data_IF_530708445677
#
_entry.id   IF_530708445677
#
_cell.length_a   1.000
_cell.length_b   1.000
_cell.length_c   1.000
_cell.angle_alpha   90.00
_cell.angle_beta   90.00
_cell.angle_gamma   90.00
#
_symmetry.space_group_name_H-M   'P 1'
#
loop_
_entity.id
_entity.type
_entity.pdbx_description
1 polymer ?
#
# COMPACT_ATOMS: atom_id res chain seq x y z
N UNK A 1 -19.38 -2.40 -8.39
CA UNK A 1 -20.42 -3.81 -7.77
C UNK A 1 -19.52 -4.88 -9.61
N UNK A 2 -19.91 -4.21 -10.74
CA UNK A 2 -19.18 -5.26 -12.36
C UNK A 2 -17.65 -5.18 -12.05
N UNK A 3 -16.73 -4.44 -11.89
CA UNK A 3 -15.19 -4.36 -11.96
C UNK A 3 -15.37 -5.42 -10.51
N UNK A 4 -15.55 -5.06 -9.21
CA UNK A 4 -15.14 -6.32 -8.13
C UNK A 4 -15.71 -7.61 -8.51
N UNK A 5 -16.84 -7.87 -9.06
CA UNK A 5 -16.74 -9.11 -9.62
C UNK A 5 -16.08 -9.93 -10.99
N UNK A 6 -15.94 -8.81 -11.95
CA UNK A 6 -14.61 -9.01 -12.58
C UNK A 6 -13.17 -9.70 -12.23
N UNK A 7 -12.83 -8.65 -11.17
CA UNK A 7 -11.53 -9.12 -10.18
C UNK A 7 -11.52 -10.40 -9.77
N UNK A 8 -12.24 -11.03 -9.05
CA UNK A 8 -12.58 -12.24 -8.54
C UNK A 8 -12.23 -13.56 -9.79
N UNK A 9 -12.89 -13.29 -10.78
CA UNK A 9 -12.63 -14.19 -11.66
C UNK A 9 -11.36 -14.05 -12.72
N UNK A 10 -11.29 -12.82 -12.64
CA UNK A 10 -10.07 -12.08 -13.54
C UNK A 10 -9.09 -10.97 -12.87
N UNK A 11 -7.99 -11.63 -11.61
CA UNK A 11 -6.86 -10.97 -10.91
C UNK A 11 -5.54 -11.00 -11.86
N UNK A 12 -4.84 -10.14 -11.79
CA UNK A 12 -3.29 -9.80 -12.09
C UNK A 12 -2.60 -10.67 -10.97
N UNK A 13 -3.23 -11.22 -9.81
CA UNK A 13 -2.32 -11.25 -8.57
C UNK A 13 -1.58 -12.82 -8.45
N UNK A 14 -2.64 -13.64 -9.10
CA UNK A 14 -2.02 -14.80 -9.03
C UNK A 14 -1.27 -15.95 -10.80
N UNK A 15 -0.89 -14.18 -11.32
CA UNK A 15 0.04 -14.65 -12.22
C UNK A 15 1.24 -15.41 -12.17
N UNK A 16 1.45 -16.35 -12.69
CA UNK A 16 2.85 -16.57 -12.70
C UNK A 16 4.21 -15.94 -12.98
N UNK A 17 5.03 -15.44 -12.67
CA UNK A 17 6.15 -14.77 -13.33
C UNK A 17 6.48 -14.80 -14.99
N UNK A 18 6.06 -15.97 -15.88
CA UNK A 18 5.70 -16.10 -17.05
C UNK A 18 4.95 -15.97 -17.83
N UNK A 19 3.74 -15.39 -17.20
CA UNK A 19 2.30 -15.27 -17.81
C UNK A 19 1.36 -16.41 -18.20
N UNK A 20 2.61 -17.70 -18.19
CA UNK A 20 2.24 -18.74 -18.41
C UNK A 20 0.34 -19.65 -18.07
N UNK A 21 0.07 -18.58 -16.85
CA UNK A 21 -0.76 -19.62 -16.16
C UNK A 21 -1.58 -18.06 -15.38
N UNK A 22 -2.83 -18.09 -15.43
CA UNK A 22 -3.58 -16.83 -14.36
C UNK A 22 -4.40 -17.44 -13.74
N UNK A 23 -4.47 -18.16 -12.49
CA UNK A 23 -4.97 -18.15 -11.64
C UNK A 23 -6.18 -17.23 -11.08
N UNK A 24 -7.01 -17.66 -11.37
CA UNK A 24 -8.23 -16.66 -10.77
C UNK A 24 -8.82 -17.26 -9.15
N UNK A 25 -8.87 -15.93 -8.13
CA UNK A 25 -9.68 -16.81 -7.01
C UNK A 25 -10.56 -17.86 -6.60
N UNK A 26 -11.44 -18.03 -7.86
CA UNK A 26 -12.35 -19.38 -8.00
C UNK A 26 -11.80 -19.82 -8.79
N UNK A 27 -10.55 -20.30 -9.13
CA UNK A 27 -10.02 -21.40 -9.91
C UNK A 27 -9.28 -22.23 -8.53
N UNK A 28 -8.54 -21.29 -7.71
CA UNK A 28 -7.83 -21.83 -6.89
C UNK A 28 -8.65 -21.96 -5.36
N UNK A 29 -10.19 -21.38 -5.34
CA UNK A 29 -11.19 -21.78 -4.46
C UNK A 29 -11.85 -23.88 -5.10
N UNK A 30 -11.53 -24.04 -6.37
CA UNK A 30 -12.52 -24.61 -6.70
C UNK A 30 -11.18 -26.01 -6.62
N UNK A 31 -9.94 -25.69 -7.07
CA UNK A 31 -8.65 -26.54 -6.48
C UNK A 31 -8.62 -26.74 -5.49
N UNK A 32 -8.84 -25.96 -4.30
CA UNK A 32 -8.75 -26.28 -3.10
C UNK A 32 -10.27 -27.19 -2.69
N UNK A 33 -11.02 -26.93 -2.98
CA UNK A 33 -13.10 -27.83 -3.10
C UNK A 33 -11.88 -29.23 -3.16
N UNK A 34 -11.97 -29.77 -4.19
CA UNK A 34 -11.40 -30.33 -5.05
C UNK A 34 -10.71 -31.32 -3.86
N UNK A 35 -9.46 -30.54 -3.17
CA UNK A 35 -8.65 -31.43 -2.68
C UNK A 35 -9.21 -31.83 -1.49
N UNK A 36 -10.22 -31.36 -1.27
CA UNK A 36 -10.82 -31.24 0.17
C UNK A 36 -11.92 -33.00 -0.21
N UNK A 37 -12.27 -32.85 -1.09
CA UNK A 37 -13.07 -34.13 -1.74
C UNK A 37 -12.31 -35.31 -1.96
N UNK A 38 -11.27 -34.93 -2.30
CA UNK A 38 -10.48 -36.23 -2.79
C UNK A 38 -9.38 -36.76 -1.55
N UNK A 39 -9.34 -35.74 -0.26
CA UNK A 39 -8.73 -36.03 0.98
C UNK A 39 -10.30 -36.62 1.82
N UNK A 40 -10.86 -36.68 1.71
CA UNK A 40 -11.90 -36.93 2.62
C UNK A 40 -12.96 -38.46 1.45
N UNK A 41 -11.87 -38.69 0.58
CA UNK A 41 -12.08 -39.73 -0.09
C UNK A 41 -11.19 -41.03 0.78
N UNK A 42 -10.03 -40.28 0.41
CA UNK A 42 -9.06 -40.93 1.06
C UNK A 42 -8.97 -41.46 2.55
N UNK A 43 -9.20 -40.46 3.30
CA UNK A 43 -9.86 -40.62 4.75
C UNK A 43 -11.22 -40.92 5.04
N UNK A 44 -11.86 -41.87 4.82
CA UNK A 44 -13.10 -42.60 5.18
C UNK A 44 -13.83 -42.13 6.09
N UNK A 45 -12.73 -42.56 7.29
CA UNK A 45 -12.96 -42.18 8.39
C UNK A 45 -13.44 -40.92 9.15
N UNK A 46 -12.61 -39.94 8.75
CA UNK A 46 -13.15 -38.41 8.66
C UNK A 46 -13.23 -37.47 7.70
N UNK A 47 -14.45 -38.44 6.79
CA UNK A 47 -14.87 -38.02 5.31
C UNK A 47 -15.89 -36.44 5.82
N UNK A 48 -16.47 -36.92 6.97
CA UNK A 48 -17.78 -36.17 6.97
C UNK A 48 -16.67 -34.59 7.65
N UNK A 49 -15.78 -34.88 8.94
CA UNK A 49 -15.78 -33.84 9.04
C UNK A 49 -14.57 -32.77 8.00
N UNK A 50 -13.88 -33.48 7.08
CA UNK A 50 -13.14 -32.46 6.01
C UNK A 50 -14.16 -32.18 5.18
N UNK A 51 -15.18 -32.94 4.77
CA UNK A 51 -16.09 -32.28 3.76
C UNK A 51 -17.18 -30.51 4.81
N UNK A 52 -17.14 -31.31 5.91
CA UNK A 52 -17.87 -29.66 6.44
C UNK A 52 -16.60 -28.39 6.95
N UNK A 53 -15.38 -29.19 6.69
CA UNK A 53 -14.54 -27.94 7.14
C UNK A 53 -14.21 -27.55 5.31
N UNK A 54 -14.51 -28.10 4.64
CA UNK A 54 -14.60 -27.50 3.48
C UNK A 54 -15.81 -26.90 2.48
N UNK A 55 -16.59 -27.31 2.82
CA UNK A 55 -18.19 -26.48 2.80
C UNK A 55 -17.70 -25.32 3.53
N UNK A 56 -17.67 -24.80 4.53
CA UNK A 56 -17.62 -23.90 5.52
C UNK A 56 -16.27 -23.03 5.61
N UNK A 57 -15.43 -23.44 5.03
CA UNK A 57 -13.96 -22.29 3.97
C UNK A 57 -14.97 -21.84 2.88
N UNK A 58 -15.21 -23.04 1.87
CA UNK A 58 -16.00 -22.48 0.94
C UNK A 58 -17.04 -21.13 1.04
N UNK A 59 -18.11 -21.40 1.73
CA UNK A 59 -18.86 -20.59 2.07
C UNK A 59 -18.28 -19.20 2.72
N UNK A 60 -17.31 -19.59 3.37
CA UNK A 60 -16.64 -18.35 4.77
C UNK A 60 -15.73 -17.44 3.78
N UNK A 61 -15.26 -18.00 2.44
CA UNK A 61 -14.78 -17.31 1.23
C UNK A 61 -15.71 -16.09 0.77
N UNK A 62 -17.20 -16.69 0.62
CA UNK A 62 -18.33 -15.85 -0.51
C UNK A 62 -18.60 -15.05 0.65
N UNK A 63 -19.20 -15.31 2.09
CA UNK A 63 -18.80 -14.27 3.30
C UNK A 63 -18.15 -12.81 3.32
N UNK A 64 -16.74 -13.48 3.04
CA UNK A 64 -15.71 -12.47 3.31
C UNK A 64 -15.56 -11.40 2.16
N UNK A 65 -15.69 -12.00 0.86
CA UNK A 65 -15.61 -10.72 0.07
C UNK A 65 -17.14 -10.13 -0.37
N UNK A 66 -18.11 -10.35 0.61
CA UNK A 66 -19.26 -9.47 0.51
C UNK A 66 -19.49 -8.39 1.59
N UNK A 67 -18.39 -8.94 2.83
CA UNK A 67 -18.12 -8.47 3.70
C UNK A 67 -17.19 -7.08 2.85
N UNK A 68 -15.86 -7.27 2.01
CA UNK A 68 -15.02 -6.82 1.66
C UNK A 68 -15.65 -5.60 0.80
N UNK A 69 -16.84 -6.36 -0.45
CA UNK A 69 -17.48 -5.05 -1.06
C UNK A 69 -18.53 -4.07 -0.08
N UNK A 70 -18.43 -4.72 1.01
CA UNK A 70 -19.07 -3.59 1.72
C UNK A 70 -18.34 -2.44 2.19
N UNK A 71 -17.19 -2.81 2.89
CA UNK A 71 -16.03 -1.49 3.49
C UNK A 71 -15.66 -0.86 2.35
N UNK A 72 -15.54 -1.86 0.58
CA UNK A 72 -15.90 -1.17 -0.19
C UNK A 72 -16.90 -0.08 -0.61
N UNK A 73 -17.52 0.39 0.18
CA UNK A 73 -18.54 0.48 -0.25
C UNK A 73 -19.41 1.81 0.76
N UNK A 74 -18.76 1.47 2.34
CA UNK A 74 -18.76 2.34 3.03
C UNK A 74 -17.59 3.27 3.78
N UNK A 75 -16.31 2.03 3.98
CA UNK A 75 -15.48 3.14 4.69
C UNK A 75 -13.98 3.25 4.01
N UNK A 76 -13.85 2.53 2.70
CA UNK A 76 -12.91 2.94 1.62
C UNK A 76 -13.08 4.22 1.13
N UNK A 77 -11.77 4.94 1.14
CA UNK A 77 -11.71 6.30 0.63
C UNK A 77 -12.24 6.12 -1.56
N UNK A 78 -12.53 6.95 -2.13
CA UNK A 78 -13.05 7.05 -3.29
C UNK A 78 -12.23 6.55 -4.39
N UNK A 79 -10.57 7.09 -4.07
CA UNK A 79 -9.68 6.42 -5.01
C UNK A 79 -9.69 4.67 -4.15
N UNK A 80 -9.48 4.12 -3.24
CA UNK A 80 -9.77 2.67 -3.19
C UNK A 80 -10.66 1.75 -3.50
N UNK A 81 -12.14 2.55 -3.65
CA UNK A 81 -13.60 2.20 -4.14
C UNK A 81 -13.11 2.13 -5.77
N UNK A 82 -12.89 3.05 -6.32
CA UNK A 82 -13.33 2.49 -8.02
C UNK A 82 -11.93 2.00 -8.60
N UNK A 83 -10.97 2.10 -7.69
CA UNK A 83 -9.53 1.33 -8.19
C UNK A 83 -9.38 -0.15 -7.71
N UNK A 84 -10.12 -0.25 -6.81
CA UNK A 84 -9.89 -1.64 -5.85
C UNK A 84 -8.63 -2.08 -6.13
N UNK A 85 -8.10 -0.63 -5.15
CA UNK A 85 -6.40 -0.98 -5.24
C UNK A 85 -6.14 -2.12 -4.08
N UNK A 86 -6.57 -2.05 -3.10
CA UNK A 86 -6.07 -3.12 -2.65
C UNK A 86 -6.83 -4.64 -2.31
N UNK A 87 -7.66 -4.21 -3.10
CA UNK A 87 -8.97 -5.73 -3.05
C UNK A 87 -8.28 -6.91 -3.47
N UNK A 88 -7.30 -7.36 -4.19
CA UNK A 88 -6.65 -8.28 -4.79
C UNK A 88 -5.75 -9.29 -3.43
N UNK A 89 -5.19 -8.15 -3.20
CA UNK A 89 -4.42 -8.24 -1.15
C UNK A 89 -5.22 -9.07 -0.50
N UNK A 90 -6.42 -8.42 0.16
CA UNK A 90 -7.60 -8.71 1.27
C UNK A 90 -8.08 -10.42 0.43
N UNK A 91 -8.52 -10.19 -1.02
CA UNK A 91 -8.96 -11.48 -0.99
C UNK A 91 -8.18 -12.59 -1.20
N UNK A 92 -6.39 -12.13 -1.69
CA UNK A 92 -6.12 -13.40 -1.53
C UNK A 92 -4.92 -13.94 -0.39
N UNK A 93 -4.87 -12.95 0.69
CA UNK A 93 -5.22 -13.61 2.23
C UNK A 93 -5.82 -14.90 2.35
N UNK A 94 -7.46 -14.70 2.47
CA UNK A 94 -8.13 -15.70 2.60
C UNK A 94 -8.09 -16.73 1.36
N UNK A 95 -7.78 -16.85 0.03
CA UNK A 95 -6.95 -17.62 -0.64
C UNK A 95 -5.98 -18.40 -0.24
N UNK A 96 -4.70 -18.51 0.49
CA UNK A 96 -3.62 -18.48 0.92
C UNK A 96 -4.05 -19.02 2.06
N UNK A 97 -5.16 -18.77 3.07
CA UNK A 97 -5.44 -19.77 3.75
C UNK A 97 -6.51 -20.70 3.69
N UNK A 98 -7.09 -21.08 2.98
CA UNK A 98 -7.82 -21.69 2.20
C UNK A 98 -6.93 -22.57 1.57
N UNK A 99 -5.85 -22.53 0.88
CA UNK A 99 -4.53 -23.68 0.67
C UNK A 99 -3.57 -23.92 1.14
N UNK A 100 -3.43 -22.99 2.54
CA UNK A 100 -3.06 -24.01 4.11
C UNK A 100 -3.36 -24.72 4.50
N UNK A 101 -5.00 -24.53 4.59
CA UNK A 101 -5.33 -25.63 5.19
C UNK A 101 -5.69 -26.45 4.36
N UNK A 102 -6.46 -26.81 3.34
CA UNK A 102 -6.37 -27.87 2.52
C UNK A 102 -5.36 -28.93 1.93
N UNK A 103 -3.89 -28.10 2.14
CA UNK A 103 -2.61 -28.86 2.07
C UNK A 103 -2.66 -29.36 3.56
N UNK A 104 -2.72 -28.96 4.55
CA UNK A 104 -2.63 -28.94 5.80
C UNK A 104 -3.45 -30.72 6.29
N UNK A 105 -4.67 -30.63 5.91
CA UNK A 105 -5.33 -31.82 5.76
C UNK A 105 -4.79 -32.75 4.71
N UNK A 106 -4.86 -32.51 3.82
CA UNK A 106 -4.13 -33.85 2.61
C UNK A 106 -3.02 -34.34 3.36
N UNK A 107 -2.14 -33.66 3.84
CA UNK A 107 -0.68 -34.42 4.63
C UNK A 107 -1.21 -35.08 5.71
N UNK A 108 -2.27 -34.61 6.47
CA UNK A 108 -2.21 -35.33 7.26
C UNK A 108 -3.16 -36.68 7.49
N UNK A 109 -3.50 -37.29 6.06
CA UNK A 109 -4.71 -37.72 5.91
C UNK A 109 -3.94 -38.93 4.66
N UNK A 110 -2.63 -38.75 4.40
CA UNK A 110 -1.76 -39.63 4.02
C UNK A 110 -1.05 -41.05 4.73
N UNK A 111 -1.36 -42.09 4.39
CA UNK A 111 -1.00 -43.52 5.25
C UNK A 111 0.21 -43.26 5.33
N UNK A 112 0.84 -43.12 4.59
CA UNK A 112 3.25 -42.87 4.80
C UNK A 112 3.74 -42.13 4.82
N UNK A 113 3.34 -41.46 6.59
CA UNK A 113 3.26 -40.40 7.02
C UNK A 113 4.35 -39.67 7.30
N UNK A 114 5.68 -40.15 6.55
CA UNK A 114 7.10 -39.62 6.72
C UNK A 114 7.83 -39.37 5.00
N UNK A 115 7.61 -40.30 4.09
CA UNK A 115 8.02 -40.20 3.24
C UNK A 115 7.18 -39.06 1.79
N UNK A 116 5.72 -39.87 1.98
CA UNK A 116 4.31 -39.26 1.30
C UNK A 116 4.36 -37.37 1.02
N UNK A 117 4.76 -37.20 2.73
CA UNK A 117 4.72 -36.04 3.36
C UNK A 117 5.60 -35.26 3.09
N UNK A 118 7.10 -35.59 3.09
CA UNK A 118 8.18 -35.12 3.09
C UNK A 118 8.45 -34.44 1.04
N UNK A 119 7.81 -35.43 0.36
CA UNK A 119 7.59 -35.39 -0.97
C UNK A 119 6.94 -34.34 -1.02
N UNK A 120 5.39 -34.11 -0.62
CA UNK A 120 4.55 -33.70 -0.79
C UNK A 120 4.53 -32.21 -0.74
N UNK A 121 5.29 -31.92 0.87
CA UNK A 121 5.90 -30.41 1.46
C UNK A 121 6.96 -30.22 0.56
N UNK A 122 8.03 -30.49 -0.28
CA UNK A 122 8.84 -29.99 -0.85
C UNK A 122 7.95 -29.86 -2.52
N UNK A 123 6.69 -30.76 -3.05
CA UNK A 123 6.31 -30.32 -4.13
C UNK A 123 5.59 -28.95 -3.86
N UNK A 124 4.82 -28.90 -2.37
CA UNK A 124 4.49 -27.47 -1.96
C UNK A 124 5.13 -26.14 -2.05
N UNK A 125 6.39 -26.67 -1.27
CA UNK A 125 7.08 -25.43 -1.30
C UNK A 125 7.68 -24.77 -2.81
N UNK A 126 8.39 -26.46 -3.55
CA UNK A 126 8.63 -26.23 -5.27
C UNK A 126 7.51 -25.08 -5.77
N UNK A 127 6.05 -25.22 -5.66
CA UNK A 127 5.34 -24.66 -6.43
C UNK A 127 4.92 -23.60 -5.78
N UNK A 128 5.06 -23.38 -4.27
CA UNK A 128 5.32 -21.67 -4.29
C UNK A 128 6.31 -21.15 -4.22
N UNK A 129 7.33 -21.63 -5.17
CA UNK A 129 8.57 -21.18 -5.22
C UNK A 129 8.39 -20.62 -6.78
N UNK A 130 7.95 -21.44 -7.27
CA UNK A 130 7.44 -21.62 -9.42
C UNK A 130 6.06 -20.99 -9.17
N UNK A 131 5.09 -21.03 -8.81
CA UNK A 131 3.73 -20.69 -8.92
C UNK A 131 3.70 -18.79 -7.91
N UNK A 132 4.77 -18.84 -7.57
CA UNK A 132 5.12 -17.39 -6.91
C UNK A 132 4.94 -16.14 -7.81
N UNK A 133 4.12 -15.02 -7.76
CA UNK A 133 3.97 -14.14 -8.17
C UNK A 133 5.44 -13.76 -8.41
N UNK A 134 5.55 -12.76 -10.22
CA UNK A 134 6.56 -12.18 -10.44
C UNK A 134 7.68 -11.21 -9.57
N UNK A 135 6.31 -10.24 -8.86
CA UNK A 135 6.76 -9.35 -8.01
C UNK A 135 7.58 -9.95 -6.62
N UNK A 136 6.63 -11.22 -5.93
CA UNK A 136 7.44 -11.98 -5.07
C UNK A 136 9.33 -12.41 -5.66
N UNK A 137 9.17 -13.10 -6.92
CA UNK A 137 10.37 -13.44 -7.44
C UNK A 137 11.66 -12.37 -7.33
N UNK A 138 11.12 -11.04 -7.88
CA UNK A 138 11.93 -10.10 -8.24
C UNK A 138 12.12 -9.45 -6.38
N UNK A 139 10.79 -9.76 -5.44
CA UNK A 139 11.67 -9.62 -4.10
C UNK A 139 13.29 -9.92 -3.41
N UNK A 140 13.00 -11.26 -3.83
CA UNK A 140 13.86 -12.49 -3.60
C UNK A 140 14.83 -11.90 -4.37
N UNK A 141 14.85 -11.82 -5.49
CA UNK A 141 16.06 -11.26 -6.81
C UNK A 141 16.40 -10.12 -6.02
N UNK A 142 16.93 -10.03 -4.91
CA UNK A 142 17.36 -8.29 -4.11
C UNK A 142 16.53 -7.30 -4.68
N UNK A 143 15.40 -6.56 -3.98
CA UNK A 143 14.49 -5.12 -4.51
C UNK A 143 15.93 -4.27 -4.49
N UNK A 144 16.76 -4.14 -5.17
CA UNK A 144 17.06 -2.82 -6.01
C UNK A 144 16.16 -1.29 -6.20
N UNK A 145 16.14 -0.52 -5.33
CA UNK A 145 15.20 0.26 -5.45
C UNK A 145 15.96 0.94 -6.85
N UNK A 146 14.63 0.70 -7.79
CA UNK A 146 14.73 1.87 -9.30
C UNK A 146 15.55 3.36 -8.81
N UNK A 147 16.85 3.90 -9.48
CA UNK A 147 17.45 4.84 -9.37
C UNK A 147 16.82 6.07 -8.97
N UNK A 148 15.32 6.24 -9.83
CA UNK A 148 14.64 7.03 -9.75
C UNK A 148 14.57 7.33 -8.36
N UNK A 149 13.66 6.33 -7.85
CA UNK A 149 13.03 6.47 -6.09
C UNK A 149 14.03 6.16 -5.44
N UNK A 150 15.31 5.53 -5.37
CA UNK A 150 16.06 6.02 -4.69
C UNK A 150 16.55 7.74 -4.58
N UNK A 151 17.22 7.96 -5.77
CA UNK A 151 17.06 9.33 -5.28
C UNK A 151 16.31 10.35 -4.67
N UNK A 152 15.24 10.04 -5.34
CA UNK A 152 14.10 10.69 -4.82
C UNK A 152 14.06 10.64 -2.81
N UNK A 153 14.16 9.23 -2.60
CA UNK A 153 14.45 9.14 -1.12
C UNK A 153 15.57 9.72 -0.31
N UNK A 154 16.69 9.69 -1.38
CA UNK A 154 18.15 10.57 -0.75
C UNK A 154 17.57 12.15 -0.84
N UNK A 155 16.98 12.65 -1.03
CA UNK A 155 16.99 14.21 -1.12
C UNK A 155 16.17 14.10 -0.29
N UNK A 156 14.72 13.31 0.19
CA UNK A 156 13.74 13.65 0.92
C UNK A 156 14.97 13.54 2.65
N UNK A 157 15.54 12.25 2.42
CA UNK A 157 16.72 12.16 3.77
C UNK A 157 17.50 13.29 3.96
N UNK A 158 17.94 13.87 2.65
CA UNK A 158 18.81 15.12 3.20
C UNK A 158 18.02 16.88 3.82
N UNK A 159 16.58 16.08 3.57
CA UNK A 159 16.09 17.24 3.64
C UNK A 159 15.70 17.52 5.25
N UNK A 160 15.45 15.79 5.20
CA UNK A 160 15.02 15.39 6.93
C UNK A 160 16.11 16.04 7.94
N UNK A 161 17.74 15.29 7.28
CA UNK A 161 18.47 15.30 8.34
C UNK A 161 18.93 16.81 8.57
N UNK A 162 18.98 17.50 7.69
CA UNK A 162 19.16 18.82 7.87
C UNK A 162 18.22 19.67 8.86
N UNK A 163 16.64 19.88 8.46
CA UNK A 163 15.89 19.40 9.29
C UNK A 163 16.21 19.64 10.65
N UNK A 164 16.49 18.55 11.22
CA UNK A 164 16.67 17.85 12.16
C UNK A 164 17.34 18.40 13.53
N UNK A 165 18.75 18.90 12.54
CA UNK A 165 19.79 19.56 13.50
C UNK A 165 18.83 20.87 14.04
N UNK A 166 18.19 21.34 13.51
CA UNK A 166 17.10 22.87 14.61
C UNK A 166 15.85 22.31 15.11
N UNK A 167 15.50 21.29 14.77
CA UNK A 167 14.54 20.72 16.23
C UNK A 167 14.23 20.60 17.37
N UNK A 168 13.53 21.02 18.02
CA UNK A 168 13.48 20.46 19.53
C UNK A 168 12.43 19.64 19.33
N UNK A 169 12.17 18.67 20.71
CA UNK A 169 11.47 18.27 20.93
C UNK A 169 10.14 18.49 21.34
N UNK A 170 8.93 18.56 20.79
CA UNK A 170 7.40 19.16 20.67
C UNK A 170 7.23 19.87 18.84
N UNK A 171 8.80 19.85 18.24
CA UNK A 171 8.47 20.54 17.17
C UNK A 171 7.78 19.78 15.98
N UNK A 172 7.10 20.94 15.11
CA UNK A 172 6.64 20.29 14.62
C UNK A 172 7.24 20.88 13.19
N UNK A 173 6.36 20.06 11.96
CA UNK A 173 7.13 20.01 10.42
C UNK A 173 5.57 19.98 9.67
N UNK A 174 5.57 20.54 8.51
CA UNK A 174 4.73 20.45 7.28
C UNK A 174 5.41 19.84 5.91
N UNK A 175 4.88 19.26 5.66
CA UNK A 175 5.97 18.70 4.13
C UNK A 175 5.06 19.30 2.33
N UNK A 176 5.67 19.94 1.89
CA UNK A 176 5.11 20.27 0.16
C UNK A 176 5.72 19.37 -0.33
N UNK A 177 4.66 18.52 -1.53
CA UNK A 177 5.69 18.19 -2.69
C UNK A 177 4.53 18.33 -3.70
N UNK A 178 4.38 19.76 -4.69
CA UNK A 178 3.55 19.35 -5.87
C UNK A 178 3.29 18.48 -6.82
N UNK A 179 2.56 18.12 -7.10
CA UNK A 179 2.76 17.25 -8.59
C UNK A 179 3.02 15.88 -8.21
N UNK A 180 2.78 15.31 -6.94
CA UNK A 180 3.21 14.10 -6.58
C UNK A 180 2.09 12.98 -6.11
N UNK A 181 3.13 11.98 -6.14
CA UNK A 181 1.95 10.52 -5.98
C UNK A 181 2.25 10.37 -4.39
N UNK A 182 2.45 10.67 -3.85
CA UNK A 182 2.97 10.86 -2.03
C UNK A 182 3.82 10.22 -2.21
N UNK A 183 5.03 9.23 -2.63
CA UNK A 183 6.21 8.45 -2.50
C UNK A 183 6.82 9.19 -1.20
N UNK A 184 7.56 10.64 -1.68
CA UNK A 184 8.20 11.45 -0.82
C UNK A 184 7.83 11.88 0.53
N UNK A 185 6.54 12.04 0.87
CA UNK A 185 5.31 12.17 1.80
C UNK A 185 5.71 11.53 3.05
N UNK A 186 5.44 10.24 2.18
CA UNK A 186 5.62 9.17 3.12
C UNK A 186 7.16 8.51 3.49
N UNK A 187 7.90 8.78 2.68
CA UNK A 187 9.66 8.79 3.11
C UNK A 187 9.69 9.84 4.26
N UNK A 188 9.36 11.05 4.26
CA UNK A 188 9.45 12.59 5.08
C UNK A 188 8.45 12.43 6.13
N UNK A 189 7.69 11.23 6.04
CA UNK A 189 6.86 10.98 7.34
C UNK A 189 7.34 9.96 8.38
N UNK A 190 7.77 9.10 7.47
CA UNK A 190 8.71 7.74 8.72
C UNK A 190 10.24 8.27 9.24
N UNK A 191 10.80 9.20 7.93
CA UNK A 191 12.26 10.07 8.64
C UNK A 191 12.29 10.64 9.49
N UNK A 192 11.04 11.15 9.75
CA UNK A 192 11.35 12.63 10.50
C UNK A 192 10.57 12.30 12.14
N UNK A 193 10.06 11.35 12.23
CA UNK A 193 9.93 10.30 13.37
C UNK A 193 11.40 11.00 14.77
N UNK A 194 10.81 11.17 15.63
CA UNK A 194 9.19 11.58 16.51
C UNK A 194 8.32 12.48 16.04
N UNK A 195 9.09 13.57 15.48
CA UNK A 195 8.36 15.16 15.35
C UNK A 195 7.41 14.50 14.37
N UNK A 196 6.11 15.56 15.21
CA UNK A 196 5.24 15.13 14.07
C UNK A 196 4.87 16.57 12.89
N UNK A 197 4.29 15.58 12.11
CA UNK A 197 4.36 15.99 10.48
C UNK A 197 2.67 15.65 10.04
N UNK A 198 3.22 16.40 8.33
CA UNK A 198 1.66 16.52 7.89
C UNK A 198 1.44 14.99 7.56
N UNK A 199 0.63 13.95 7.57
CA UNK A 199 0.31 12.40 6.57
C UNK A 199 -0.77 12.95 5.42
N UNK A 200 -1.58 13.93 5.22
CA UNK A 200 -2.30 14.24 4.33
C UNK A 200 -2.10 15.77 2.97
N UNK A 201 -2.48 15.95 2.23
CA UNK A 201 -2.09 17.42 1.71
C UNK A 201 -0.79 17.84 1.20
N UNK A 202 -0.02 16.85 0.63
CA UNK A 202 1.83 17.51 0.51
C UNK A 202 1.60 18.19 -0.64
N UNK A 203 0.50 18.14 -1.95
CA UNK A 203 0.29 18.83 -2.97
C UNK A 203 -0.81 19.45 -2.67
N UNK A 204 -1.31 21.08 -2.84
CA UNK A 204 -1.64 21.92 -2.52
C UNK A 204 -2.25 23.04 -3.50
N UNK A 205 -3.75 23.56 -3.48
CA UNK A 205 -3.83 24.23 -4.78
C UNK A 205 -5.09 23.83 -5.61
N UNK A 206 -4.83 24.08 -6.97
CA UNK A 206 -5.57 23.53 -8.04
C UNK A 206 -5.13 22.12 -8.47
N UNK A 207 -6.33 21.53 -8.75
CA UNK A 207 -5.79 20.19 -9.35
C UNK A 207 -5.36 19.73 -10.76
N UNK A 208 -4.15 19.65 -10.63
CA UNK A 208 -3.03 19.33 -12.24
C UNK A 208 -3.83 18.50 -13.09
N UNK A 209 -4.78 17.78 -13.21
CA UNK A 209 -5.56 17.02 -14.34
C UNK A 209 -6.94 16.46 -13.27
N UNK A 210 -7.59 15.89 -14.66
CA UNK A 210 -8.73 14.90 -14.11
C UNK A 210 -8.61 13.64 -13.09
N UNK A 211 -7.01 13.43 -13.15
CA UNK A 211 -6.23 12.20 -12.80
C UNK A 211 -5.82 12.36 -11.70
N UNK A 212 -5.61 14.05 -11.20
CA UNK A 212 -5.20 14.23 -9.88
C UNK A 212 -6.27 14.15 -8.81
N UNK A 213 -6.32 12.76 -7.56
CA UNK A 213 -6.22 13.00 -6.70
C UNK A 213 -5.86 13.23 -5.45
N UNK A 214 -4.88 13.59 -5.40
CA UNK A 214 -3.73 13.90 -4.32
C UNK A 214 -3.88 15.37 -4.14
N UNK A 215 -3.51 16.28 -4.66
CA UNK A 215 -4.09 17.72 -4.45
C UNK A 215 -5.04 17.71 -3.72
N UNK A 216 -4.76 18.70 -2.54
CA UNK A 216 -6.19 19.35 -1.51
C UNK A 216 -6.71 20.75 -1.93
N UNK A 217 -7.45 20.98 -2.50
CA UNK A 217 -7.79 22.28 -2.73
C UNK A 217 -7.79 23.52 -1.16
N UNK A 218 -6.86 23.35 -0.66
CA UNK A 218 -6.10 24.22 0.39
C UNK A 218 -4.98 25.23 0.07
N UNK A 219 -5.04 26.54 0.60
CA UNK A 219 -3.54 27.25 0.78
C UNK A 219 -2.67 27.15 1.53
N UNK A 220 -1.69 27.17 1.42
CA UNK A 220 0.04 27.27 2.46
C UNK A 220 -0.89 27.87 4.01
N UNK A 221 -1.59 28.87 4.18
CA UNK A 221 -2.01 29.16 5.11
C UNK A 221 -2.92 28.41 5.90
N UNK A 222 -3.90 27.46 5.35
CA UNK A 222 -4.54 26.74 5.61
C UNK A 222 -3.92 25.35 6.50
N UNK A 223 -2.93 24.87 5.73
CA UNK A 223 -2.30 23.66 5.72
C UNK A 223 -1.38 23.94 7.15
N UNK A 224 -0.56 24.51 7.09
CA UNK A 224 0.87 24.75 7.43
C UNK A 224 0.83 25.79 8.62
N UNK A 225 -0.21 26.27 9.36
CA UNK A 225 -0.79 27.44 10.65
C UNK A 225 -0.66 26.77 11.59
N UNK A 226 -0.42 25.59 11.66
CA UNK A 226 0.11 24.55 12.93
C UNK A 226 1.12 24.18 13.12
N UNK A 227 2.17 24.38 12.41
CA UNK A 227 3.32 24.32 12.41
C UNK A 227 4.70 24.96 12.46
N UNK A 228 5.42 24.40 12.95
CA UNK A 228 6.56 25.49 12.93
C UNK A 228 7.52 25.02 12.17
N UNK A 229 7.95 24.57 11.37
CA UNK A 229 8.68 24.10 9.98
C UNK A 229 7.89 23.90 9.10
N UNK A 230 8.40 24.17 7.36
CA UNK A 230 7.73 23.81 6.17
C UNK A 230 9.01 23.20 5.65
N UNK A 231 8.76 22.08 5.18
CA UNK A 231 9.67 21.64 4.34
C UNK A 231 9.18 21.80 3.13
N UNK A 232 9.72 22.34 1.57
CA UNK A 232 9.31 22.55 0.48
C UNK A 232 10.25 21.37 -0.24
N UNK A 233 9.49 20.26 -0.60
CA UNK A 233 10.43 19.23 -2.29
C UNK A 233 10.91 19.98 -3.18
N UNK A 234 9.02 20.52 -3.85
CA UNK A 234 9.47 20.98 -4.54
C UNK A 234 8.33 21.87 -4.94
N UNK A 235 8.30 22.80 -5.09
CA UNK A 235 7.13 24.02 -5.88
C UNK A 235 6.95 24.74 -6.81
N UNK A 236 6.14 24.80 -7.69
CA UNK A 236 5.84 24.95 -9.16
C UNK A 236 5.10 26.22 -9.04
N UNK A 237 5.10 26.84 -10.35
CA UNK A 237 4.53 28.40 -10.66
C UNK A 237 2.96 28.26 -9.67
N UNK A 238 2.41 27.26 -10.65
CA UNK A 238 1.01 27.36 -9.89
C UNK A 238 0.92 27.63 -7.88
N UNK A 239 1.55 26.57 -7.29
CA UNK A 239 2.16 26.75 -6.05
C UNK A 239 2.14 28.09 -5.86
N UNK A 240 3.33 28.61 -6.42
CA UNK A 240 3.54 30.32 -5.71
C UNK A 240 2.23 31.39 -6.27
N UNK A 241 1.74 31.21 -7.12
CA UNK A 241 0.83 31.79 -8.00
C UNK A 241 0.03 32.07 -7.11
N UNK A 242 -0.55 30.89 -6.35
CA UNK A 242 -1.90 31.01 -5.42
C UNK A 242 -1.23 31.55 -3.89
N UNK A 243 -0.31 31.25 -3.82
CA UNK A 243 0.31 31.26 -2.43
C UNK A 243 1.51 32.31 -1.62
N UNK A 244 1.47 33.10 -2.65
CA UNK A 244 2.51 34.28 -2.61
C UNK A 244 1.72 35.40 -1.94
N UNK A 245 0.14 35.56 -1.90
CA UNK A 245 -0.36 36.69 -0.82
C UNK A 245 -0.72 36.60 0.71
N UNK A 246 0.02 34.69 0.73
CA UNK A 246 -0.04 34.88 2.34
C UNK A 246 1.35 34.61 2.89
N UNK A 247 2.20 35.05 1.88
CA UNK A 247 3.55 35.38 2.18
C UNK A 247 3.43 36.74 2.60
N UNK A 248 4.73 37.27 3.59
CA UNK A 248 5.05 38.57 3.91
C UNK A 248 6.46 39.21 2.91
N UNK A 249 6.36 40.20 2.76
CA UNK A 249 7.79 40.44 2.03
C UNK A 249 9.05 40.24 2.81
N UNK A 250 10.01 40.05 1.45
CA UNK A 250 11.33 39.23 2.08
C UNK A 250 11.56 37.93 2.27
N UNK A 251 10.35 36.91 2.55
CA UNK A 251 9.75 35.51 2.58
C UNK A 251 11.21 34.93 1.33
N UNK A 252 12.05 33.90 1.62
CA UNK A 252 12.92 33.12 1.17
C UNK A 252 12.44 32.31 0.22
N UNK A 253 11.25 31.96 -0.18
CA UNK A 253 10.96 30.78 -1.02
C UNK A 253 11.23 30.76 -2.43
N UNK A 254 11.88 29.25 -2.41
CA UNK A 254 12.65 28.58 -3.39
C UNK A 254 12.08 27.40 -3.05
N UNK A 255 11.87 27.20 -5.08
CA UNK A 255 11.47 25.70 -5.33
C UNK A 255 11.66 24.57 -4.31
N UNK A 256 12.61 24.37 -3.44
CA UNK A 256 12.87 23.25 -2.28
C UNK A 256 14.01 24.24 -1.31
N UNK A 257 13.58 23.75 -0.30
CA UNK A 257 14.44 23.79 1.15
C UNK A 257 13.28 23.86 2.62
N UNK A 258 13.98 23.77 3.66
CA UNK A 258 13.67 24.01 4.61
C UNK A 258 13.19 25.56 5.38
N UNK A 259 12.14 25.34 6.01
CA UNK A 259 12.13 27.16 6.61
C UNK A 259 11.05 26.56 7.67
N UNK A 260 11.80 28.02 8.41
CA UNK A 260 10.95 28.19 10.15
C UNK A 260 9.60 28.77 9.60
N UNK A 261 8.78 28.61 10.10
CA UNK A 261 7.41 29.77 9.54
C UNK A 261 7.38 30.42 10.93
N UNK A 262 7.39 31.88 11.09
CA UNK A 262 6.98 32.80 11.54
C UNK A 262 6.21 34.05 10.95
N UNK A 263 5.00 33.93 11.73
CA UNK A 263 3.92 34.63 11.17
C UNK A 263 3.88 36.10 11.95
N UNK A 264 3.94 37.24 10.57
CA UNK A 264 4.48 38.61 10.76
C UNK A 264 3.11 39.44 9.84
N UNK A 265 2.12 40.39 10.56
CA UNK A 265 1.12 40.62 10.27
C UNK A 265 -0.25 39.54 9.61
N UNK A 266 0.00 38.46 10.41
CA UNK A 266 -1.15 37.24 9.84
C UNK A 266 -0.47 36.87 8.34
N UNK A 267 0.87 36.82 8.11
CA UNK A 267 1.26 36.35 6.48
C UNK A 267 2.69 35.54 7.56
N UNK A 268 2.74 34.57 6.94
CA UNK A 268 3.90 33.61 6.56
C UNK A 268 5.13 34.20 6.29
N UNK A 269 5.88 34.34 6.92
CA UNK A 269 7.48 34.82 7.22
C UNK A 269 8.07 33.56 6.54
N UNK A 270 8.48 32.82 5.48
CA UNK A 270 9.17 31.97 5.80
C UNK A 270 10.91 32.41 5.83
N UNK A 271 11.25 31.77 6.83
CA UNK A 271 13.38 32.16 6.97
C UNK A 271 13.76 30.74 6.61
N UNK A 272 14.89 30.51 5.39
CA UNK A 272 15.32 29.56 5.44
C UNK A 272 16.25 29.54 6.32
N UNK A 273 16.53 27.93 7.13
CA UNK A 273 17.13 27.24 7.61
C UNK A 273 18.59 27.63 7.49
N UNK A 274 19.06 27.21 6.40
CA UNK A 274 20.33 26.93 5.78
C UNK A 274 21.32 28.76 5.23
N UNK A 275 20.19 29.49 5.16
CA UNK A 275 20.65 30.88 4.84
C UNK A 275 21.24 31.53 6.28
#
# INVERSE_FOLDING_TARGET
>A
VNEFIARIFNNGYFNTGHGIINLSFITLLIACALVFVVTSIINKKQSKEIITIGLSMVFSFALYNLFLLFCYLVFFSEYECVRLASFERYSATYSYALFFMASAILISSLPEKKIASLIYSVVIIVSIFYLSPEKMLKDIQKIVPGEYNYQRRMNVERLVAELKGYMKEGDTSYFIYQNSNGFENFVYSYLQLPFKTSRDCWTIGNSYGNDDIYTCNRNISEVASGYKYLTIYKADDNFWNDNKKFLSEGSSAMESGNYKIEITDGKFYLKNITQ
#
